data_IF_506414328523
#
_entry.id   IF_506414328523
#
_cell.length_a   1.000
_cell.length_b   1.000
_cell.length_c   1.000
_cell.angle_alpha   90.00
_cell.angle_beta   90.00
_cell.angle_gamma   90.00
#
_symmetry.space_group_name_H-M   'P 1'
#
loop_
_entity.id
_entity.type
_entity.pdbx_description
1 polymer ?
#
# COMPACT_ATOMS: atom_id res chain seq x y z
N UNK A 1 -5.44 -2.71 -4.02
CA UNK A 1 -4.09 -4.15 -4.59
C UNK A 1 -3.25 -3.35 -4.40
N UNK A 2 -1.88 -3.56 -4.19
CA UNK A 2 -0.37 -3.32 -4.14
C UNK A 2 0.16 -4.24 -5.35
N UNK A 3 1.45 -3.41 -5.88
CA UNK A 3 2.10 -3.65 -6.79
C UNK A 3 1.38 -4.79 -7.95
N UNK A 4 1.23 -4.93 -9.22
CA UNK A 4 -0.23 -5.76 -9.55
C UNK A 4 0.29 -7.14 -9.34
N UNK A 5 -0.84 -8.04 -9.32
CA UNK A 5 -1.08 -9.31 -9.60
C UNK A 5 -0.90 -9.70 -10.82
N UNK A 6 -0.97 -8.91 -11.99
CA UNK A 6 -0.68 -8.56 -13.10
C UNK A 6 1.05 -9.17 -13.62
N UNK A 7 1.94 -8.47 -13.06
CA UNK A 7 3.38 -8.88 -12.87
C UNK A 7 3.67 -10.21 -11.92
N UNK A 8 2.85 -10.79 -11.49
CA UNK A 8 3.13 -12.30 -10.86
C UNK A 8 2.80 -13.16 -11.96
N UNK A 9 4.71 -13.31 -12.75
CA UNK A 9 4.64 -14.52 -13.71
C UNK A 9 4.95 -15.25 -13.45
N UNK A 10 4.51 -16.11 -12.94
CA UNK A 10 4.20 -17.62 -12.05
C UNK A 10 2.46 -18.20 -12.50
N UNK A 11 2.49 -18.48 -13.15
CA UNK A 11 1.00 -19.53 -13.55
C UNK A 11 1.25 -20.56 -12.11
N UNK A 12 0.14 -20.32 -11.64
CA UNK A 12 -0.17 -21.51 -10.65
C UNK A 12 -1.03 -22.53 -11.45
N UNK A 13 -0.13 -23.78 -11.59
CA UNK A 13 -0.63 -24.67 -12.45
C UNK A 13 -2.02 -25.49 -11.79
N UNK A 14 -3.15 -24.83 -10.19
CA UNK A 14 -3.73 -25.74 -10.14
C UNK A 14 -2.84 -26.63 -9.12
N UNK A 15 -2.45 -27.45 -9.57
CA UNK A 15 -1.62 -28.30 -7.96
C UNK A 15 -0.39 -27.54 -7.26
N UNK A 16 -0.80 -28.12 -5.48
CA UNK A 16 -0.01 -27.24 -4.71
C UNK A 16 0.89 -28.73 -4.20
N UNK A 17 2.02 -28.30 -4.18
CA UNK A 17 2.82 -28.86 -3.31
C UNK A 17 2.10 -28.56 -1.33
N UNK A 18 3.09 -29.85 -1.20
CA UNK A 18 2.34 -29.45 0.43
C UNK A 18 3.16 -28.52 1.20
N UNK A 19 4.54 -27.91 0.55
CA UNK A 19 5.38 -27.07 1.39
C UNK A 19 4.81 -25.72 0.86
N UNK A 20 3.81 -25.42 -0.45
CA UNK A 20 3.09 -24.05 -0.70
C UNK A 20 1.87 -24.38 0.06
N UNK A 21 1.10 -25.23 0.60
CA UNK A 21 -0.14 -25.18 0.53
C UNK A 21 0.14 -24.75 2.44
N UNK A 22 1.59 -25.36 2.85
CA UNK A 22 1.50 -24.94 4.42
C UNK A 22 1.36 -23.80 4.20
N UNK A 23 2.40 -22.69 3.58
CA UNK A 23 2.82 -21.62 3.41
C UNK A 23 1.59 -20.45 3.23
N UNK A 24 0.56 -21.08 2.84
CA UNK A 24 -0.61 -20.35 2.14
C UNK A 24 -1.74 -20.50 3.37
N UNK A 25 -1.62 -21.88 3.96
CA UNK A 25 -2.27 -22.09 5.34
C UNK A 25 -1.63 -21.80 6.90
N UNK A 26 -0.27 -20.96 6.61
CA UNK A 26 -0.13 -20.51 7.90
C UNK A 26 -0.19 -18.91 7.24
N UNK A 27 -0.02 -18.49 6.07
CA UNK A 27 -0.56 -17.46 6.13
C UNK A 27 -1.66 -16.51 6.45
N UNK A 28 -2.81 -17.53 5.80
CA UNK A 28 -4.15 -17.51 6.14
C UNK A 28 -4.11 -17.52 7.56
N UNK A 29 -4.08 -18.19 8.55
CA UNK A 29 -4.78 -18.54 9.83
C UNK A 29 -3.70 -17.21 10.45
N UNK A 30 -2.79 -16.59 10.30
CA UNK A 30 -2.11 -15.68 10.81
C UNK A 30 -2.97 -13.95 10.71
N UNK A 31 -3.53 -14.40 9.35
CA UNK A 31 -4.52 -13.05 8.38
C UNK A 31 -5.56 -12.99 9.22
N UNK A 32 -6.11 -14.29 9.14
CA UNK A 32 -7.46 -14.55 9.84
C UNK A 32 -7.69 -14.22 11.57
N UNK A 33 -6.32 -14.26 12.40
CA UNK A 33 -6.58 -14.61 14.05
C UNK A 33 -6.26 -13.06 14.14
N UNK A 34 -5.57 -11.85 13.10
CA UNK A 34 -5.71 -10.80 13.63
C UNK A 34 -6.81 -9.66 12.73
N UNK A 35 -7.47 -10.31 12.20
CA UNK A 35 -9.15 -9.64 11.87
C UNK A 35 -10.28 -10.25 12.63
N UNK A 36 -11.35 -9.89 11.99
CA UNK A 36 -12.62 -10.18 12.35
C UNK A 36 -13.31 -10.32 11.40
N UNK A 37 -14.06 -11.86 11.19
CA UNK A 37 -15.17 -11.94 10.45
C UNK A 37 -16.29 -12.76 11.02
N UNK A 38 -17.90 -12.49 10.94
CA UNK A 38 -19.12 -12.77 11.06
C UNK A 38 -19.11 -13.60 10.11
N UNK A 39 -18.31 -14.05 8.82
CA UNK A 39 -18.35 -15.17 8.58
C UNK A 39 -17.62 -15.09 7.29
N UNK A 40 -16.78 -16.28 6.37
CA UNK A 40 -16.08 -16.64 5.71
C UNK A 40 -17.07 -17.24 4.66
N UNK A 41 -16.86 -16.70 3.20
CA UNK A 41 -16.93 -17.30 2.30
C UNK A 41 -15.80 -18.01 1.31
N UNK A 42 -15.56 -19.04 1.16
CA UNK A 42 -14.57 -19.84 0.22
C UNK A 42 -15.10 -20.17 -1.18
N UNK A 43 -14.84 -19.20 -1.85
CA UNK A 43 -14.98 -18.80 -3.81
C UNK A 43 -14.20 -19.37 -4.18
N UNK A 44 -13.34 -20.88 -4.14
CA UNK A 44 -12.25 -21.32 -4.66
C UNK A 44 -12.09 -22.55 -5.48
N UNK A 45 -11.07 -22.35 -6.19
CA UNK A 45 -10.51 -24.41 -6.79
C UNK A 45 -10.24 -24.99 -6.30
N UNK A 46 -8.65 -25.46 -7.02
CA UNK A 46 -8.11 -26.27 -6.26
C UNK A 46 -7.61 -26.06 -4.61
N UNK A 47 -7.57 -24.81 -4.65
CA UNK A 47 -6.86 -24.59 -3.31
C UNK A 47 -8.24 -24.52 -2.15
N UNK A 48 -8.99 -25.19 -2.44
CA UNK A 48 -10.39 -25.08 -1.19
C UNK A 48 -10.23 -26.31 -0.27
N UNK A 49 -9.83 -27.02 -0.54
CA UNK A 49 -9.28 -27.76 0.80
C UNK A 49 -7.97 -27.57 1.12
N UNK A 50 -7.29 -27.21 0.80
CA UNK A 50 -5.93 -26.01 2.04
C UNK A 50 -6.73 -25.54 2.85
N UNK A 51 -7.73 -23.95 2.02
CA UNK A 51 -8.89 -23.11 2.78
C UNK A 51 -9.82 -23.70 4.01
N UNK A 52 -9.90 -25.05 3.61
CA UNK A 52 -11.04 -25.75 4.46
C UNK A 52 -10.59 -26.38 5.62
N UNK A 53 -9.22 -26.77 5.73
CA UNK A 53 -8.23 -26.83 6.29
C UNK A 53 -7.91 -25.99 7.82
N UNK A 54 -7.68 -24.80 7.55
CA UNK A 54 -7.35 -23.74 8.15
C UNK A 54 -8.97 -22.79 8.82
N UNK A 55 -9.63 -23.13 7.67
CA UNK A 55 -10.97 -22.34 8.60
C UNK A 55 -12.32 -23.37 8.27
N UNK A 56 -12.52 -24.31 8.55
CA UNK A 56 -13.39 -25.53 8.62
C UNK A 56 -15.28 -25.31 8.49
N UNK A 57 -15.01 -23.92 9.06
CA UNK A 57 -16.28 -22.91 9.41
C UNK A 57 -16.96 -22.58 8.22
N UNK A 58 -16.06 -22.18 6.84
CA UNK A 58 -15.86 -21.43 5.98
C UNK A 58 -16.96 -21.96 5.18
N UNK A 59 -18.22 -21.31 4.45
CA UNK A 59 -19.22 -21.32 3.22
C UNK A 59 -17.96 -21.83 2.20
N UNK A 60 -18.49 -22.61 1.53
CA UNK A 60 -17.88 -23.28 0.13
C UNK A 60 -19.12 -22.97 -0.94
N UNK A 61 -18.63 -22.07 -1.56
CA UNK A 61 -19.78 -21.87 -2.77
C UNK A 61 -19.62 -22.33 -3.92
N UNK A 62 -18.54 -22.60 -4.56
CA UNK A 62 -17.90 -23.12 -5.60
C UNK A 62 -18.20 -24.57 -6.15
N UNK A 63 -19.14 -24.65 -6.59
CA UNK A 63 -19.50 -26.36 -7.46
C UNK A 63 -18.35 -27.20 -8.35
N UNK A 64 -18.25 -26.54 -9.82
CA UNK A 64 -17.20 -27.50 -10.22
C UNK A 64 -15.93 -26.46 -10.23
N UNK A 65 -16.01 -25.49 -11.26
CA UNK A 65 -15.12 -24.50 -11.16
C UNK A 65 -15.49 -23.03 -10.36
N UNK A 66 -14.74 -22.06 -10.17
CA UNK A 66 -15.33 -20.93 -9.53
C UNK A 66 -16.25 -19.97 -10.60
N UNK A 67 -15.78 -19.65 -11.93
CA UNK A 67 -16.74 -19.26 -13.05
C UNK A 67 -17.10 -19.73 -13.53
N UNK A 68 -17.78 -20.94 -13.18
CA UNK A 68 -19.40 -21.79 -13.85
C UNK A 68 -20.55 -20.74 -13.35
N UNK A 69 -21.49 -20.85 -14.43
CA UNK A 69 -22.38 -20.03 -14.26
C UNK A 69 -23.24 -21.03 -12.91
N UNK A 70 -23.22 -22.36 -12.42
CA UNK A 70 -23.59 -22.92 -11.26
C UNK A 70 -22.92 -22.73 -10.27
N UNK A 71 -21.63 -21.95 -10.10
CA UNK A 71 -20.88 -21.61 -9.08
C UNK A 71 -21.30 -19.99 -8.85
N UNK A 72 -21.70 -19.17 -9.99
CA UNK A 72 -21.47 -18.10 -9.53
C UNK A 72 -22.99 -17.86 -9.05
N UNK A 73 -24.07 -18.61 -9.43
CA UNK A 73 -25.45 -19.17 -9.00
C UNK A 73 -25.56 -19.28 -7.38
N UNK A 74 -24.78 -20.15 -7.24
CA UNK A 74 -24.34 -20.48 -5.76
C UNK A 74 -23.61 -19.55 -4.93
N UNK A 75 -22.77 -18.67 -5.57
CA UNK A 75 -22.15 -17.05 -4.77
C UNK A 75 -22.91 -16.72 -4.40
N UNK A 76 -24.12 -16.00 -5.48
CA UNK A 76 -24.87 -14.90 -5.53
C UNK A 76 -25.66 -15.32 -4.19
N UNK A 77 -26.16 -16.71 -4.19
CA UNK A 77 -26.99 -17.37 -2.63
C UNK A 77 -26.60 -17.08 -1.98
N UNK A 78 -25.40 -17.53 -1.75
CA UNK A 78 -24.37 -17.65 -0.60
C UNK A 78 -24.13 -16.40 0.32
N UNK A 79 -23.82 -15.04 -0.95
CA UNK A 79 -23.67 -13.79 -0.45
C UNK A 79 -25.17 -13.24 0.12
N UNK A 80 -26.02 -13.35 -0.67
CA UNK A 80 -27.51 -12.65 0.25
C UNK A 80 -27.88 -13.26 1.01
N UNK A 81 -27.31 -14.75 1.59
CA UNK A 81 -27.45 -15.01 2.73
C UNK A 81 -26.98 -15.06 3.86
N UNK A 82 -25.49 -14.97 3.82
CA UNK A 82 -24.44 -14.27 4.52
C UNK A 82 -24.31 -12.89 4.65
N UNK A 83 -24.52 -11.98 3.88
CA UNK A 83 -24.62 -10.74 3.77
C UNK A 83 -25.85 -9.82 3.27
N UNK A 84 -26.83 -9.91 3.04
CA UNK A 84 -27.74 -9.57 2.94
C UNK A 84 -28.55 -8.79 3.65
N UNK A 85 -28.86 -8.94 4.91
CA UNK A 85 -29.02 -8.03 5.79
C UNK A 85 -27.83 -6.85 6.48
N UNK A 86 -26.90 -6.85 6.21
CA UNK A 86 -24.94 -6.02 5.74
C UNK A 86 -25.76 -5.10 5.03
N UNK A 87 -25.61 -3.67 5.52
CA UNK A 87 -25.68 -2.55 4.76
C UNK A 87 -24.42 -2.31 3.92
N UNK A 88 -25.21 -1.98 2.73
CA UNK A 88 -24.21 -2.22 1.56
C UNK A 88 -23.20 -0.96 1.94
N UNK A 89 -21.71 -0.64 1.69
CA UNK A 89 -21.18 0.12 2.02
C UNK A 89 -21.00 0.98 0.36
N UNK A 90 -20.98 1.56 0.14
CA UNK A 90 -20.65 3.02 -1.21
C UNK A 90 -19.55 2.85 -1.74
N UNK A 91 -19.58 2.85 -3.07
CA UNK A 91 -18.65 2.95 -3.92
C UNK A 91 -17.32 3.83 -3.57
N UNK A 92 -18.09 4.88 -3.24
CA UNK A 92 -17.00 6.00 -2.42
C UNK A 92 -16.39 5.89 -1.13
N UNK A 93 -17.02 5.08 -0.64
CA UNK A 93 -16.41 4.74 0.47
C UNK A 93 -15.24 3.32 0.74
N UNK A 94 -15.92 2.58 -0.07
CA UNK A 94 -15.04 1.34 -0.24
C UNK A 94 -13.61 1.80 -1.14
N UNK A 95 -13.68 3.08 -1.62
CA UNK A 95 -12.98 3.30 -2.62
C UNK A 95 -11.38 4.06 -1.59
N UNK A 96 -12.25 5.06 -0.74
CA UNK A 96 -11.51 5.60 0.38
C UNK A 96 -11.03 4.78 1.41
N UNK A 97 -11.16 3.37 1.70
CA UNK A 97 -10.69 2.63 2.52
C UNK A 97 -9.92 1.87 1.70
N UNK A 98 -9.87 0.93 0.60
CA UNK A 98 -8.75 0.74 -0.38
C UNK A 98 -7.57 1.59 -0.68
N UNK A 99 -7.72 3.20 -0.27
CA UNK A 99 -6.60 3.98 -0.48
C UNK A 99 -5.95 4.38 0.83
N UNK A 100 -7.02 3.74 1.86
CA UNK A 100 -6.14 4.07 3.47
C UNK A 100 -5.19 2.76 3.47
N UNK A 101 -5.68 1.58 3.06
CA UNK A 101 -5.07 0.73 3.02
C UNK A 101 -3.88 0.55 2.36
N UNK A 102 -3.87 1.30 1.25
CA UNK A 102 -2.33 1.78 0.39
C UNK A 102 -1.52 2.34 0.92
N UNK A 103 -1.96 3.42 1.50
CA UNK A 103 -1.01 4.86 2.19
C UNK A 103 -0.52 3.95 3.47
N UNK A 104 -1.35 3.01 4.34
CA UNK A 104 -0.91 2.18 5.88
C UNK A 104 0.00 1.40 5.21
N UNK A 105 -0.51 0.33 4.05
CA UNK A 105 0.53 -0.66 3.33
C UNK A 105 2.25 0.10 3.50
N UNK A 106 2.20 1.20 2.70
CA UNK A 106 3.34 1.95 2.24
C UNK A 106 4.25 2.92 3.36
N UNK A 107 3.35 3.25 4.30
CA UNK A 107 3.95 4.49 5.33
C UNK A 107 3.17 4.90 6.37
N UNK A 108 2.66 2.94 6.64
CA UNK A 108 2.33 2.94 8.27
C UNK A 108 0.86 3.56 8.48
N UNK A 109 1.05 3.84 10.05
CA UNK A 109 -0.12 4.92 10.57
C UNK A 109 0.24 6.33 10.17
N UNK A 110 1.40 6.44 9.92
CA UNK A 110 1.79 8.40 9.43
C UNK A 110 0.81 8.37 7.20
N UNK A 111 0.91 7.44 7.33
CA UNK A 111 0.24 7.25 5.70
C UNK A 111 -1.11 7.45 5.95
N UNK A 112 -1.81 7.19 7.15
CA UNK A 112 -3.31 7.27 6.73
C UNK A 112 -3.52 8.82 7.11
N UNK A 113 -2.60 10.34 7.39
CA UNK A 113 -3.07 11.32 7.24
C UNK A 113 -2.48 11.95 6.22
N UNK A 114 -2.56 11.19 5.20
CA UNK A 114 -2.15 11.82 4.14
C UNK A 114 -3.94 11.57 2.99
N UNK A 115 -5.05 10.84 3.61
CA UNK A 115 -5.75 10.45 2.81
C UNK A 115 -7.39 10.87 3.75
N UNK A 116 -6.59 10.99 5.44
CA UNK A 116 -7.91 11.17 5.92
C UNK A 116 -8.56 12.64 6.16
N UNK A 117 -10.06 12.40 5.45
CA UNK A 117 -10.56 12.98 4.81
C UNK A 117 -10.29 13.89 3.63
N UNK A 118 -9.58 13.37 2.86
CA UNK A 118 -9.05 13.36 1.36
C UNK A 118 -10.73 13.28 0.27
N UNK A 119 -10.45 14.17 -0.35
CA UNK A 119 -11.25 13.78 -1.77
C UNK A 119 -10.19 12.88 -2.77
N UNK A 120 -10.82 12.03 -3.30
CA UNK A 120 -9.98 11.29 -4.77
C UNK A 120 -10.51 11.72 -5.95
N UNK A 121 -9.22 12.37 -6.69
CA UNK A 121 -9.90 12.23 -8.18
C UNK A 121 -8.60 12.24 -9.02
N UNK A 122 -9.66 11.31 -10.05
CA UNK A 122 -8.80 10.62 -11.22
C UNK A 122 -9.64 9.51 -11.91
N UNK A 123 -8.51 8.53 -12.25
CA UNK A 123 -9.35 7.02 -13.17
C UNK A 123 -8.35 6.36 -12.45
N UNK A 124 -8.34 5.38 -11.78
CA UNK A 124 -7.49 4.13 -10.78
C UNK A 124 -6.65 3.75 -12.22
N UNK A 125 -5.55 3.38 -12.00
CA UNK A 125 -4.78 3.54 -10.85
C UNK A 125 -3.94 5.19 -10.83
N UNK A 126 -4.46 6.00 -11.82
CA UNK A 126 -3.54 7.89 -11.55
C UNK A 126 -5.09 8.17 -10.73
N UNK A 127 -4.81 8.42 -9.51
CA UNK A 127 -5.69 8.96 -8.56
C UNK A 127 -4.85 10.11 -7.55
N UNK A 128 -5.29 10.98 -7.95
CA UNK A 128 -4.77 12.16 -6.66
C UNK A 128 -5.39 12.47 -5.93
N UNK A 129 -4.81 12.22 -4.74
CA UNK A 129 -5.30 12.47 -2.84
C UNK A 129 -5.38 13.73 -2.95
N UNK A 130 -6.65 14.88 -2.79
CA UNK A 130 -6.51 15.98 -2.19
C UNK A 130 -6.90 16.48 -0.87
N UNK A 131 -6.20 16.93 0.03
CA UNK A 131 -6.86 17.45 1.44
C UNK A 131 -6.83 19.05 1.52
N UNK A 132 -8.32 19.84 1.34
CA UNK A 132 -8.36 20.82 2.15
C UNK A 132 -8.41 21.83 0.59
N UNK A 133 -8.84 20.38 -0.64
CA UNK A 133 -8.53 21.04 -1.99
C UNK A 133 -7.02 20.83 -3.01
N UNK A 134 -6.15 20.71 -1.80
CA UNK A 134 -4.39 20.79 -2.39
C UNK A 134 -4.05 19.45 -2.85
N UNK A 135 -3.34 19.06 -3.37
CA UNK A 135 -2.91 17.67 -3.49
C UNK A 135 -2.07 17.42 -2.79
N UNK A 136 -1.60 16.15 -2.16
CA UNK A 136 -0.43 15.72 -1.34
C UNK A 136 -0.52 14.37 -2.05
N UNK A 137 -0.80 13.74 -2.35
CA UNK A 137 0.12 12.62 -2.92
C UNK A 137 -0.91 12.31 -4.03
N UNK A 138 -0.58 11.27 -4.86
CA UNK A 138 -1.06 10.80 -5.80
C UNK A 138 -0.58 9.21 -6.38
N UNK A 139 -1.74 8.20 -6.11
CA UNK A 139 -1.67 6.93 -6.60
C UNK A 139 -1.41 6.75 -7.68
N UNK A 140 -0.26 6.35 -8.62
CA UNK A 140 0.47 6.33 -10.00
C UNK A 140 0.33 4.47 -10.38
N UNK A 141 0.66 4.13 -11.80
CA UNK A 141 0.73 3.16 -12.04
C UNK A 141 1.59 2.18 -11.78
N UNK A 142 2.74 2.99 -10.19
CA UNK A 142 3.68 1.83 -9.55
C UNK A 142 2.98 1.05 -8.48
N UNK A 143 1.54 0.92 -8.00
CA UNK A 143 0.87 0.91 -7.54
C UNK A 143 1.24 1.32 -6.11
N UNK A 144 1.30 2.33 -6.08
CA UNK A 144 2.07 3.19 -4.98
C UNK A 144 1.54 4.81 -4.76
N UNK A 145 1.85 5.75 -3.85
CA UNK A 145 1.36 6.59 -3.88
C UNK A 145 2.59 7.50 -3.89
N UNK A 146 2.81 8.73 -4.82
CA UNK A 146 3.89 9.35 -4.50
C UNK A 146 3.38 11.18 -4.46
N UNK A 147 4.27 11.33 -3.75
CA UNK A 147 4.45 12.45 -2.43
C UNK A 147 4.16 13.71 -3.93
N UNK A 148 3.49 14.80 -2.78
CA UNK A 148 4.13 16.58 -3.56
C UNK A 148 4.54 16.69 -2.35
N UNK A 149 5.03 18.03 -2.27
CA UNK A 149 5.55 19.07 -1.27
C UNK A 149 4.88 18.75 -0.01
N UNK A 150 3.31 19.24 -0.23
CA UNK A 150 2.55 19.02 0.64
C UNK A 150 2.21 17.76 1.58
N UNK A 151 2.31 16.77 1.18
CA UNK A 151 2.17 15.27 1.20
C UNK A 151 3.40 15.14 2.43
N UNK A 152 4.89 15.54 1.36
CA UNK A 152 5.95 15.49 2.35
C UNK A 152 5.97 16.46 3.83
N UNK A 153 5.23 17.52 3.70
CA UNK A 153 5.14 18.57 5.05
C UNK A 153 4.16 17.46 5.63
N UNK A 154 3.29 16.48 5.75
CA UNK A 154 2.44 15.61 6.34
C UNK A 154 3.44 14.92 6.84
N UNK A 155 3.76 13.91 6.71
CA UNK A 155 5.02 13.18 7.07
C UNK A 155 6.25 14.06 7.83
N UNK A 156 6.61 15.08 7.39
CA UNK A 156 8.06 15.62 8.11
C UNK A 156 7.02 15.68 9.58
N UNK A 157 6.01 16.50 9.79
CA UNK A 157 4.97 16.98 10.74
C UNK A 157 4.56 15.75 11.64
N UNK A 158 4.73 14.64 10.81
CA UNK A 158 4.55 13.33 12.37
C UNK A 158 6.57 12.65 12.73
N UNK A 159 7.01 13.45 12.26
CA UNK A 159 8.08 12.97 12.09
C UNK A 159 8.40 11.27 11.58
N UNK A 160 7.78 10.90 10.29
CA UNK A 160 7.74 10.28 9.87
C UNK A 160 8.17 10.04 8.25
N UNK A 161 9.35 8.82 7.72
CA UNK A 161 9.77 8.95 6.14
C UNK A 161 10.57 10.18 6.06
N UNK A 162 11.36 10.82 6.89
CA UNK A 162 11.68 12.13 6.61
C UNK A 162 13.12 11.82 6.20
N UNK A 163 13.60 12.18 5.83
CA UNK A 163 15.68 13.04 5.61
C UNK A 163 15.71 14.24 6.04
N UNK A 164 16.71 14.75 6.90
CA UNK A 164 17.63 15.48 7.75
C UNK A 164 18.91 15.75 6.62
N UNK A 165 18.73 17.10 6.06
CA UNK A 165 19.59 17.14 4.99
C UNK A 165 20.36 18.61 5.46
N UNK A 166 21.65 18.67 5.10
CA UNK A 166 22.19 20.34 5.66
C UNK A 166 21.42 21.61 5.29
N UNK A 167 21.97 22.76 5.18
CA UNK A 167 21.11 24.06 4.46
C UNK A 167 21.43 23.95 3.12
N UNK A 168 20.95 23.62 2.04
CA UNK A 168 20.71 23.80 1.10
C UNK A 168 19.13 23.50 -0.06
N UNK A 169 18.55 24.02 -1.10
CA UNK A 169 17.46 23.08 -1.52
C UNK A 169 18.14 22.49 -2.70
N UNK A 170 17.64 21.34 -2.95
CA UNK A 170 17.77 20.10 -3.77
C UNK A 170 17.88 20.63 -5.32
N UNK A 171 19.34 20.78 -6.03
CA UNK A 171 19.39 20.81 -7.56
C UNK A 171 19.13 19.59 -7.93
N UNK A 172 18.52 18.35 -8.10
CA UNK A 172 18.67 17.18 -8.47
C UNK A 172 19.01 16.06 -7.49
N UNK A 173 19.24 15.31 -7.48
CA UNK A 173 19.67 14.00 -6.53
C UNK A 173 20.28 14.31 -5.57
N UNK A 174 19.69 13.76 -4.57
CA UNK A 174 20.56 13.66 -3.07
C UNK A 174 21.45 12.49 -2.69
N UNK A 175 22.57 12.67 -2.47
CA UNK A 175 23.57 11.91 -2.32
C UNK A 175 23.84 11.69 -0.68
N UNK A 176 24.54 10.38 -0.07
CA UNK A 176 24.30 10.52 1.09
C UNK A 176 25.23 11.32 1.68
N UNK A 177 26.08 11.95 1.55
CA UNK A 177 27.26 12.83 1.85
C UNK A 177 26.50 14.41 2.88
N UNK A 178 25.35 14.64 2.09
CA UNK A 178 24.82 15.59 2.10
C UNK A 178 23.24 15.08 3.11
N UNK A 179 23.19 14.22 3.69
CA UNK A 179 22.40 13.45 4.60
C UNK A 179 22.82 13.44 5.75
N UNK A 180 22.21 14.43 6.94
CA UNK A 180 22.98 14.54 8.29
C UNK A 180 21.77 13.37 8.79
N UNK A 181 20.72 13.03 8.95
CA UNK A 181 19.88 12.12 9.89
C UNK A 181 18.91 11.50 8.84
N UNK A 182 18.25 10.68 9.15
CA UNK A 182 16.83 10.07 8.48
C UNK A 182 16.10 9.06 9.18
N UNK A 183 14.71 8.89 9.44
CA UNK A 183 13.96 8.41 9.97
C UNK A 183 14.30 6.39 9.81
N UNK A 184 14.30 5.97 10.63
CA UNK A 184 14.42 4.41 10.83
C UNK A 184 13.72 3.36 10.18
N UNK A 185 12.66 4.00 10.02
CA UNK A 185 11.40 3.06 8.69
C UNK A 185 11.84 3.12 7.75
N UNK A 186 12.88 4.11 6.95
CA UNK A 186 12.82 4.38 5.50
C UNK A 186 13.76 2.96 5.17
N UNK A 187 13.43 2.70 4.11
CA UNK A 187 13.50 1.66 3.02
C UNK A 187 14.08 1.69 1.26
N UNK A 188 14.81 1.20 0.81
CA UNK A 188 15.13 1.67 -0.73
C UNK A 188 13.61 1.59 -1.29
N UNK A 189 13.69 2.54 -1.74
CA UNK A 189 12.22 2.29 -2.85
C UNK A 189 11.39 3.29 -2.05
N UNK A 190 11.06 3.80 -1.00
CA UNK A 190 10.08 4.17 -0.31
C UNK A 190 9.83 5.97 -0.59
N UNK A 191 8.63 6.50 -0.49
CA UNK A 191 8.71 7.94 -0.46
C UNK A 191 8.73 8.17 0.74
N UNK A 192 9.98 9.32 0.77
CA UNK A 192 10.64 10.77 1.96
C UNK A 192 10.04 11.80 1.50
N UNK A 193 10.05 12.69 2.35
CA UNK A 193 10.12 13.90 2.73
C UNK A 193 11.70 14.75 3.04
N UNK A 194 12.27 14.96 1.95
CA UNK A 194 13.66 15.56 2.48
C UNK A 194 13.67 16.89 2.99
N UNK A 195 13.90 17.41 4.22
CA UNK A 195 13.84 18.14 4.99
C UNK A 195 15.15 19.13 5.64
N UNK A 196 14.68 20.56 5.98
CA UNK A 196 16.11 20.44 6.98
C UNK A 196 15.26 21.62 7.53
N UNK A 197 15.60 21.01 9.02
CA UNK A 197 14.95 21.70 10.37
C UNK A 197 13.44 21.75 10.04
N UNK A 198 13.08 20.94 10.06
CA UNK A 198 11.68 20.39 9.67
C UNK A 198 11.00 20.95 7.96
N UNK A 199 11.80 21.74 8.01
CA UNK A 199 10.91 22.94 5.97
C UNK A 199 11.65 21.73 5.08
N UNK A 200 9.83 21.31 4.36
CA UNK A 200 10.39 20.33 3.34
C UNK A 200 10.86 20.34 2.58
N UNK A 201 11.81 20.62 1.99
CA UNK A 201 12.49 20.74 0.46
C UNK A 201 12.44 20.04 -0.53
N UNK A 202 12.24 18.95 -0.59
CA UNK A 202 11.91 18.03 -1.31
C UNK A 202 10.97 17.09 -1.18
N UNK A 203 10.95 16.03 -2.20
CA UNK A 203 10.02 14.61 -1.95
C UNK A 203 10.65 13.59 -2.98
N UNK A 204 11.15 12.76 -2.88
CA UNK A 204 11.49 11.34 -3.73
C UNK A 204 11.70 10.49 -3.79
N UNK A 205 12.02 9.39 -3.80
CA UNK A 205 12.02 7.78 -3.81
C UNK A 205 13.79 7.22 -2.88
N UNK A 206 13.53 6.95 -1.65
CA UNK A 206 14.65 6.16 -1.51
C UNK A 206 15.62 5.27 -1.74
N UNK A 207 16.79 5.43 -2.00
CA UNK A 207 17.45 4.59 -3.06
C UNK A 207 18.84 3.64 -1.73
N UNK A 208 18.68 3.96 -0.62
CA UNK A 208 19.35 3.26 0.55
C UNK A 208 17.97 3.46 1.82
N UNK A 209 19.11 2.67 3.01
CA UNK A 209 17.94 2.94 4.08
C UNK A 209 18.80 3.61 4.86
N UNK A 210 18.07 4.66 5.95
CA UNK A 210 18.43 5.06 6.82
C UNK A 210 19.64 4.90 6.92
N UNK A 211 20.10 3.35 7.44
CA UNK A 211 21.72 3.79 8.18
C UNK A 211 22.57 3.89 7.06
N UNK A 212 22.70 3.21 5.58
CA UNK A 212 23.24 3.92 4.79
C UNK A 212 23.40 5.18 4.45
N UNK A 213 22.35 6.04 4.61
CA UNK A 213 22.53 7.41 4.55
C UNK A 213 23.14 7.68 5.20
N UNK A 214 23.12 7.31 6.22
CA UNK A 214 23.67 8.24 7.61
C UNK A 214 25.20 7.87 6.98
N UNK A 215 25.84 5.96 7.09
CA UNK A 215 27.06 5.98 7.43
C UNK A 215 27.85 6.14 6.09
N UNK A 216 27.02 5.95 5.25
CA UNK A 216 27.58 6.14 3.41
C UNK A 216 28.39 8.09 3.81
N UNK A 217 29.51 8.00 2.39
CA UNK A 217 30.28 9.16 1.90
C UNK A 217 29.47 9.69 0.63
N UNK A 218 29.07 8.33 0.19
CA UNK A 218 28.49 8.23 -1.35
C UNK A 218 28.08 7.47 -2.17
N UNK A 219 27.29 7.78 -2.78
CA UNK A 219 25.62 6.89 -3.59
C UNK A 219 24.80 7.54 -3.60
N UNK A 220 23.74 7.66 -4.10
CA UNK A 220 22.41 8.43 -4.08
C UNK A 220 21.31 8.23 -3.31
N UNK A 221 21.55 8.87 -2.18
CA UNK A 221 20.42 8.56 -1.01
C UNK A 221 18.87 8.52 -1.42
N UNK A 222 18.74 9.60 -2.25
CA UNK A 222 16.85 10.15 -2.65
C UNK A 222 17.17 10.62 -4.10
N UNK A 223 16.23 9.86 -4.84
CA UNK A 223 15.89 9.99 -6.53
C UNK A 223 14.97 11.15 -6.43
N UNK A 224 15.36 12.44 -6.48
CA UNK A 224 14.28 13.70 -6.27
C UNK A 224 13.62 13.60 -7.59
N UNK A 225 12.14 13.75 -7.09
CA UNK A 225 11.06 14.26 -8.28
C UNK A 225 10.49 15.79 -8.12
N UNK A 226 10.42 16.19 -6.67
CA UNK A 226 9.67 17.48 -7.08
C UNK A 226 10.64 18.28 -5.94
N UNK A 227 11.15 19.02 -6.38
CA UNK A 227 12.08 20.40 -4.93
C UNK A 227 11.05 21.93 -4.58
N UNK A 228 11.67 22.41 -3.75
CA UNK A 228 10.93 23.85 -3.89
C UNK A 228 12.12 24.46 -4.60
N UNK A 229 11.34 25.57 -5.77
CA UNK A 229 12.13 26.05 -6.67
C UNK A 229 12.84 27.24 -5.80
N UNK A 230 14.11 27.40 -6.41
CA UNK A 230 14.56 28.90 -5.86
C UNK A 230 13.91 30.22 -6.08
N UNK A 231 13.63 30.74 -5.54
CA UNK A 231 13.00 31.91 -6.01
C UNK A 231 14.13 32.85 -6.82
N UNK A 232 13.94 33.82 -7.83
CA UNK A 232 14.65 33.90 -9.15
C UNK A 232 16.07 35.02 -8.14
#
# INVERSE_FOLDING_TARGET
RFHPARDYDIPVTGDWSRDEAAIVAEDLSAFVETNRYDAVVAHLGAEAPIVHDVLPDAVLSTKDHPTSEDSLVALTRTLDQVAGSVRSVSKGARFAEEMSNIARFQLGDAGLDLVEGATFRGRFPDVRVLRGGEQVAMHTTRGMLSLTLAGGDILSKRDAYWIEIEDFLPVGNIFAVGVRDAAHEIRPGDEVAVRHEGEVRAVGAARLGWREMKDLRRGEAVHVRHGLERPP
#
